data_IF_847916061852
#
_entry.id   IF_847916061852
#
_cell.length_a   1.000
_cell.length_b   1.000
_cell.length_c   1.000
_cell.angle_alpha   90.00
_cell.angle_beta   90.00
_cell.angle_gamma   90.00
#
_symmetry.space_group_name_H-M   'P 1'
#
loop_
_entity.id
_entity.type
_entity.pdbx_description
1 polymer ?
#
# COMPACT_ATOMS: atom_id res chain seq x y z
N UNK A 1 7.81 -8.12 -18.68
CA UNK A 1 8.27 -7.21 -17.94
C UNK A 1 9.69 -7.98 -17.26
N UNK A 2 10.49 -7.10 -17.03
CA UNK A 2 11.49 -7.69 -15.85
C UNK A 2 11.30 -7.96 -14.75
N UNK A 3 12.46 -9.24 -14.65
CA UNK A 3 12.36 -8.92 -12.79
C UNK A 3 12.67 -7.90 -11.90
N UNK A 4 11.55 -7.53 -10.55
CA UNK A 4 11.84 -6.06 -9.70
C UNK A 4 10.58 -5.04 -10.30
N UNK A 5 9.75 -5.46 -11.67
CA UNK A 5 8.82 -4.50 -11.96
C UNK A 5 7.65 -5.02 -11.94
N UNK A 6 7.48 -5.55 -10.70
CA UNK A 6 5.80 -6.04 -10.25
C UNK A 6 5.69 -7.66 -10.75
N UNK A 7 6.57 -8.18 -11.33
CA UNK A 7 6.26 -9.75 -11.83
C UNK A 7 5.32 -10.66 -10.70
N UNK A 8 5.96 -10.62 -9.51
CA UNK A 8 4.82 -11.52 -8.38
C UNK A 8 3.10 -11.30 -8.11
N UNK A 9 2.94 -10.10 -8.60
CA UNK A 9 1.68 -8.80 -8.81
C UNK A 9 0.93 -9.52 -10.01
N UNK A 10 1.67 -9.23 -10.63
CA UNK A 10 1.30 -9.99 -12.11
C UNK A 10 1.03 -10.85 -12.38
N UNK A 11 1.51 -12.09 -12.11
CA UNK A 11 1.41 -13.55 -11.50
C UNK A 11 0.19 -13.91 -10.59
N UNK A 12 0.06 -13.09 -9.49
CA UNK A 12 -1.04 -13.26 -8.77
C UNK A 12 -2.54 -12.62 -9.02
N UNK A 13 -2.71 -11.89 -10.14
CA UNK A 13 -3.57 -10.85 -10.56
C UNK A 13 -4.02 -12.00 -11.73
N UNK A 14 -3.18 -12.45 -12.63
CA UNK A 14 -3.12 -13.58 -13.95
C UNK A 14 -3.79 -14.93 -13.13
N UNK A 15 -3.60 -15.04 -11.86
CA UNK A 15 -4.16 -16.85 -11.69
C UNK A 15 -5.88 -16.18 -10.56
N UNK A 16 -5.69 -15.02 -10.50
CA UNK A 16 -7.53 -14.73 -9.92
C UNK A 16 -8.31 -13.70 -10.40
N UNK A 17 -7.55 -13.60 -11.68
CA UNK A 17 -8.48 -12.59 -12.00
C UNK A 17 -9.64 -13.49 -13.55
N UNK A 18 -10.65 -12.58 -13.08
CA UNK A 18 -11.63 -14.11 -13.61
C UNK A 18 -12.10 -12.62 -15.33
N UNK A 19 -12.75 -13.24 -16.05
CA UNK A 19 -13.58 -12.26 -17.49
C UNK A 19 -14.64 -11.19 -16.80
N UNK A 20 -15.39 -11.13 -15.82
CA UNK A 20 -16.20 -10.31 -15.18
C UNK A 20 -15.70 -9.66 -14.07
N UNK A 21 -14.65 -9.63 -14.04
CA UNK A 21 -13.83 -8.47 -12.73
C UNK A 21 -13.87 -7.54 -13.31
N UNK A 22 -13.30 -6.21 -12.65
CA UNK A 22 -13.28 -4.56 -12.83
C UNK A 22 -11.46 -4.66 -12.17
N UNK A 23 -10.24 -4.43 -13.09
CA UNK A 23 -9.62 -4.19 -12.57
C UNK A 23 -8.98 -2.90 -12.28
N UNK A 24 -8.10 -2.71 -11.13
CA UNK A 24 -7.60 -1.34 -11.03
C UNK A 24 -6.62 -1.44 -10.73
N UNK A 25 -5.81 -0.90 -11.17
CA UNK A 25 -3.62 -0.85 -11.32
C UNK A 25 -3.30 0.66 -10.91
N UNK A 26 -2.39 0.62 -9.37
CA UNK A 26 -1.96 1.89 -9.23
C UNK A 26 -0.43 1.71 -8.79
N UNK A 27 0.51 2.62 -9.30
CA UNK A 27 1.99 2.40 -8.57
C UNK A 27 1.73 3.96 -8.15
N UNK A 28 2.37 4.21 -6.95
CA UNK A 28 2.47 5.37 -6.30
C UNK A 28 1.31 5.66 -5.90
N UNK A 29 0.30 5.35 -6.06
CA UNK A 29 -1.14 5.67 -5.73
C UNK A 29 -1.84 6.24 -7.07
N UNK A 30 -1.24 6.01 -8.06
CA UNK A 30 -1.57 6.77 -9.41
C UNK A 30 -2.07 5.52 -10.30
N UNK A 31 -3.21 5.82 -11.04
CA UNK A 31 -3.11 4.97 -12.40
C UNK A 31 -2.71 4.95 -13.55
N UNK A 32 -1.52 6.43 -13.51
CA UNK A 32 -1.28 7.01 -14.71
C UNK A 32 0.04 6.94 -15.18
N UNK A 33 0.93 6.24 -13.74
CA UNK A 33 2.14 6.09 -13.97
C UNK A 33 2.59 4.80 -15.38
N UNK A 34 4.07 5.41 -15.47
CA UNK A 34 4.05 4.37 -16.59
C UNK A 34 4.03 2.39 -16.63
N UNK A 35 4.36 2.20 -15.11
CA UNK A 35 4.11 0.96 -14.70
C UNK A 35 2.80 0.62 -14.34
N UNK A 36 1.92 1.25 -13.77
CA UNK A 36 0.33 0.96 -13.70
C UNK A 36 0.13 0.74 -15.42
N UNK A 37 0.28 1.87 -15.74
CA UNK A 37 -0.37 2.05 -16.72
C UNK A 37 0.35 0.76 -17.90
N UNK A 38 1.36 0.43 -18.34
CA UNK A 38 1.65 -0.78 -18.73
C UNK A 38 1.28 -2.03 -18.10
N UNK A 39 0.76 -2.36 -16.90
CA UNK A 39 0.42 -3.42 -16.11
C UNK A 39 -0.97 -3.37 -16.84
N UNK A 40 -1.68 -2.30 -17.07
CA UNK A 40 -3.34 -2.21 -17.30
C UNK A 40 -3.43 -2.67 -18.53
N UNK A 41 -2.75 -2.11 -18.98
CA UNK A 41 -2.84 -2.56 -20.75
C UNK A 41 -2.35 -3.93 -20.92
N UNK A 42 -1.66 -4.58 -20.35
CA UNK A 42 -0.90 -5.96 -20.81
C UNK A 42 -2.17 -7.02 -20.27
N UNK A 43 -2.84 -6.92 -18.94
CA UNK A 43 -4.22 -7.65 -18.57
C UNK A 43 -5.50 -7.35 -19.73
N UNK A 44 -5.42 -5.65 -20.09
CA UNK A 44 -6.52 -5.52 -20.98
C UNK A 44 -6.28 -6.31 -22.40
N UNK A 45 -5.06 -6.13 -22.95
CA UNK A 45 -4.95 -6.64 -24.36
C UNK A 45 -5.04 -8.53 -24.27
N UNK A 46 -4.56 -9.09 -23.13
CA UNK A 46 -4.27 -10.71 -23.05
C UNK A 46 -5.67 -11.64 -22.15
N UNK A 47 -6.73 -10.65 -21.36
CA UNK A 47 -8.09 -11.00 -20.86
C UNK A 47 -9.08 -10.17 -21.12
N UNK A 48 -8.78 -9.15 -21.83
CA UNK A 48 -10.48 -8.20 -22.55
C UNK A 48 -11.33 -7.74 -21.35
N UNK A 49 -10.35 -8.03 -20.33
CA UNK A 49 -11.29 -7.38 -18.58
C UNK A 49 -11.54 -5.79 -18.58
N UNK A 50 -12.40 -5.61 -17.79
CA UNK A 50 -12.77 -4.64 -17.82
C UNK A 50 -12.16 -3.74 -16.69
N UNK A 51 -11.84 -2.73 -17.00
CA UNK A 51 -10.70 -1.26 -16.09
C UNK A 51 -11.36 -0.45 -15.62
N UNK A 52 -10.95 0.42 -14.10
CA UNK A 52 -11.77 1.41 -13.43
C UNK A 52 -10.53 2.24 -12.62
N UNK A 53 -10.60 3.37 -12.80
CA UNK A 53 -9.74 4.04 -11.79
C UNK A 53 -10.29 4.10 -10.88
N UNK A 54 -11.21 3.89 -10.80
CA UNK A 54 -12.22 3.68 -9.63
C UNK A 54 -11.89 2.94 -8.38
N UNK A 55 -11.74 2.87 -7.00
CA UNK A 55 -11.59 1.86 -6.12
C UNK A 55 -12.75 1.45 -5.72
N UNK A 56 -13.84 1.71 -5.52
CA UNK A 56 -15.41 1.46 -5.17
C UNK A 56 -15.73 0.56 -6.48
N UNK A 57 -15.30 0.72 -7.63
CA UNK A 57 -16.14 -0.35 -8.96
C UNK A 57 -14.87 -1.38 -9.19
N UNK A 58 -13.56 -1.45 -8.16
CA UNK A 58 -12.73 -2.68 -8.74
C UNK A 58 -13.35 -3.62 -7.72
N UNK A 59 -13.07 -4.83 -8.32
CA UNK A 59 -13.08 -6.12 -7.71
C UNK A 59 -11.80 -6.38 -7.42
N UNK A 60 -10.55 -6.70 -8.36
CA UNK A 60 -8.88 -6.39 -8.38
C UNK A 60 -8.46 -5.32 -8.72
N UNK A 61 -7.53 -5.23 -7.17
CA UNK A 61 -6.62 -4.03 -7.38
C UNK A 61 -5.27 -5.17 -7.24
N UNK A 62 -4.69 -4.03 -8.31
CA UNK A 62 -2.90 -4.21 -8.02
C UNK A 62 -2.62 -2.94 -7.88
N UNK A 63 -1.47 -2.93 -6.51
CA UNK A 63 -0.96 -1.76 -5.93
C UNK A 63 0.60 -2.26 -6.01
N UNK A 64 0.96 -1.05 -6.35
CA UNK A 64 2.14 -0.80 -6.33
C UNK A 64 2.78 0.21 -5.28
N UNK A 65 3.39 0.07 -3.73
CA UNK A 65 3.70 1.28 -2.61
C UNK A 65 2.38 1.72 -1.61
N UNK A 66 1.51 1.56 -2.15
CA UNK A 66 -0.30 2.80 -1.56
C UNK A 66 -1.00 1.58 -1.37
N UNK A 67 -2.10 1.68 -0.15
CA UNK A 67 -3.38 1.11 -0.05
C UNK A 67 -4.38 2.03 -0.55
N UNK A 68 -5.15 2.02 -1.11
CA UNK A 68 -6.21 3.58 -1.65
C UNK A 68 -6.77 4.21 -0.21
N UNK A 69 -7.20 5.20 -0.26
CA UNK A 69 -7.37 5.81 0.62
C UNK A 69 -9.00 5.96 1.24
N UNK A 70 -9.77 5.03 0.19
CA UNK A 70 -11.54 4.97 0.05
C UNK A 70 -11.14 3.16 0.62
N UNK A 71 -11.97 3.34 1.27
CA UNK A 71 -11.98 1.56 2.27
C UNK A 71 -12.34 0.62 1.42
N UNK A 72 -11.78 -0.68 1.51
CA UNK A 72 -11.72 -1.64 0.53
C UNK A 72 -13.23 -2.69 1.32
N UNK A 73 -13.76 -3.66 -0.01
CA UNK A 73 -15.14 -4.17 1.30
C UNK A 73 -14.46 -5.73 0.82
N UNK A 74 -15.74 -6.99 1.03
CA UNK A 74 -15.06 -7.67 1.43
C UNK A 74 -15.00 -8.50 -0.44
N UNK A 75 -15.85 -8.13 -1.47
CA UNK A 75 -15.46 -8.75 -2.47
C UNK A 75 -14.67 -8.19 -3.32
N UNK A 76 -13.60 -7.52 -2.51
CA UNK A 76 -11.93 -6.77 -3.16
C UNK A 76 -11.10 -7.52 -2.78
N UNK A 77 -9.77 -7.78 -3.58
CA UNK A 77 -9.05 -8.07 -4.01
C UNK A 77 -7.81 -7.52 -3.88
N UNK A 78 -6.82 -6.92 -2.82
CA UNK A 78 -6.08 -6.10 -3.39
C UNK A 78 -4.63 -7.31 -3.44
N UNK A 79 -3.96 -6.93 -4.18
CA UNK A 79 -2.77 -7.44 -5.27
C UNK A 79 -1.19 -6.49 -4.77
N UNK A 80 -0.44 -6.67 -3.90
CA UNK A 80 0.48 -6.39 -3.45
C UNK A 80 1.69 -6.17 -4.11
N UNK A 81 2.54 -5.29 -5.15
CA UNK A 81 3.73 -5.80 -5.70
C UNK A 81 4.65 -5.66 -4.49
N UNK A 82 5.79 -6.61 -4.13
CA UNK A 82 7.03 -7.10 -3.37
C UNK A 82 7.89 -7.32 -3.86
N UNK A 83 8.85 -6.36 -3.91
CA UNK A 83 10.14 -6.33 -3.98
C UNK A 83 10.95 -7.35 -2.84
N UNK A 84 11.33 -6.98 -1.84
CA UNK A 84 11.44 -8.18 -0.70
C UNK A 84 10.69 -8.34 0.38
N UNK A 85 10.07 -9.49 0.49
CA UNK A 85 9.39 -10.53 1.40
C UNK A 85 9.28 -10.69 2.68
N UNK A 86 11.07 -10.78 2.97
CA UNK A 86 10.95 -10.86 3.85
C UNK A 86 11.28 -10.15 5.02
N UNK A 87 10.87 -9.43 6.05
CA UNK A 87 11.27 -8.08 7.09
C UNK A 87 12.06 -8.15 7.63
N UNK A 88 13.09 -9.47 8.05
CA UNK A 88 14.61 -9.92 8.35
C UNK A 88 15.32 -9.51 7.79
N UNK A 89 15.36 -9.08 6.27
CA UNK A 89 16.46 -9.03 5.12
C UNK A 89 17.26 -8.27 5.40
N UNK A 90 16.83 -6.75 6.41
CA UNK A 90 17.71 -6.08 6.36
C UNK A 90 18.95 -6.25 8.07
N UNK A 91 18.39 -7.03 8.52
CA UNK A 91 18.91 -7.64 9.82
C UNK A 91 19.75 -8.78 9.33
N UNK A 92 19.33 -9.97 8.90
CA UNK A 92 19.90 -11.43 8.47
C UNK A 92 19.54 -11.81 7.15
N UNK A 93 20.76 -11.06 6.00
CA UNK A 93 20.63 -11.80 4.43
C UNK A 93 20.43 -12.86 4.19
N UNK A 94 20.61 -14.05 4.85
CA UNK A 94 21.06 -15.28 4.47
C UNK A 94 18.85 -15.93 4.79
N UNK A 95 18.75 -16.47 3.80
CA UNK A 95 17.40 -17.09 3.84
C UNK A 95 17.31 -18.40 4.47
N UNK A 96 18.23 -18.85 4.92
CA UNK A 96 18.42 -19.96 5.81
C UNK A 96 17.83 -19.80 7.20
N UNK A 97 18.56 -18.45 7.96
CA UNK A 97 18.50 -17.79 8.95
C UNK A 97 17.20 -17.60 9.46
N UNK A 98 16.91 -16.61 8.24
CA UNK A 98 15.69 -16.15 8.17
C UNK A 98 14.30 -17.33 8.60
N UNK A 99 14.69 -18.18 7.93
CA UNK A 99 13.33 -19.32 7.90
C UNK A 99 13.83 -19.81 9.07
N UNK A 100 14.05 -20.09 9.79
CA UNK A 100 14.91 -20.87 10.86
C UNK A 100 14.41 -19.47 12.21
N UNK A 101 14.20 -18.82 12.03
CA UNK A 101 13.70 -17.04 13.24
C UNK A 101 12.20 -17.68 12.78
N UNK A 102 12.03 -17.55 11.50
CA UNK A 102 10.17 -17.41 11.48
C UNK A 102 9.76 -18.81 12.04
N UNK A 103 10.26 -19.99 11.70
CA UNK A 103 10.29 -21.45 12.42
C UNK A 103 9.90 -20.99 13.98
N UNK A 104 10.85 -20.45 14.58
CA UNK A 104 11.17 -20.32 16.17
C UNK A 104 10.30 -19.19 16.93
N UNK A 105 9.98 -18.30 16.05
CA UNK A 105 8.77 -17.26 16.37
C UNK A 105 10.51 -15.98 17.09
N UNK A 106 11.55 -16.19 16.42
CA UNK A 106 12.77 -15.43 17.00
C UNK A 106 12.94 -14.03 16.59
N UNK A 107 11.83 -13.26 16.89
CA UNK A 107 11.68 -11.46 16.05
C UNK A 107 12.23 -10.53 16.87
N UNK A 108 13.06 -10.96 18.45
CA UNK A 108 13.96 -10.10 19.47
C UNK A 108 14.48 -9.20 18.86
N UNK A 109 15.79 -9.42 17.18
CA UNK A 109 16.01 -9.05 16.80
C UNK A 109 15.71 -7.64 15.85
N UNK A 110 14.53 -7.70 15.36
CA UNK A 110 13.63 -6.59 15.28
C UNK A 110 12.80 -5.64 16.18
N UNK A 111 12.71 -5.88 17.37
CA UNK A 111 12.86 -5.05 18.57
C UNK A 111 14.59 -4.12 18.36
N UNK A 112 15.29 -5.09 18.48
CA UNK A 112 16.93 -4.57 18.91
C UNK A 112 16.86 -3.07 17.64
N UNK A 113 16.71 -3.36 16.45
CA UNK A 113 16.89 -3.00 15.29
C UNK A 113 15.78 -1.48 15.70
N UNK A 114 14.84 -1.70 15.94
CA UNK A 114 13.68 -0.33 16.27
C UNK A 114 14.24 -0.01 17.06
N UNK A 115 14.62 -0.13 18.84
CA UNK A 115 15.06 0.56 19.84
C UNK A 115 16.86 1.31 19.13
N UNK A 116 17.46 0.89 18.63
CA UNK A 116 18.97 1.52 17.85
C UNK A 116 18.33 2.60 17.45
N UNK A 117 16.96 2.75 16.44
CA UNK A 117 17.17 4.01 15.86
C UNK A 117 16.41 4.67 16.44
N UNK A 118 15.64 4.58 17.86
CA UNK A 118 15.03 5.66 19.05
C UNK A 118 16.80 6.19 19.74
N UNK A 119 17.67 4.93 20.19
CA UNK A 119 18.77 5.50 20.51
C UNK A 119 19.79 6.48 20.24
N UNK A 120 19.87 6.60 18.79
CA UNK A 120 20.84 7.12 17.11
C UNK A 120 19.81 8.37 17.28
N UNK A 121 18.29 8.19 16.76
CA UNK A 121 17.96 9.33 16.29
C UNK A 121 16.75 9.60 16.91
N UNK A 122 16.37 9.32 18.19
CA UNK A 122 15.16 10.04 19.05
C UNK A 122 14.00 9.76 18.36
N UNK A 123 13.28 8.56 17.13
CA UNK A 123 12.66 8.29 16.49
C UNK A 123 12.87 6.92 15.97
N UNK A 124 11.94 6.28 14.81
CA UNK A 124 12.56 4.95 14.58
C UNK A 124 12.39 5.36 12.84
N UNK A 125 13.12 5.18 12.63
CA UNK A 125 13.98 5.68 11.44
C UNK A 125 13.43 5.06 9.78
N UNK A 126 12.65 3.63 10.25
CA UNK A 126 11.78 2.79 9.01
C UNK A 126 10.81 3.77 8.62
N UNK A 127 10.55 4.36 7.35
CA UNK A 127 9.34 5.07 7.09
C UNK A 127 8.36 4.32 6.35
N UNK A 128 8.59 3.65 5.43
CA UNK A 128 8.12 2.25 4.43
C UNK A 128 8.51 0.64 5.05
N UNK A 129 7.60 0.16 3.66
CA UNK A 129 7.81 -1.26 4.25
C UNK A 129 7.67 -1.59 6.35
N UNK A 130 7.02 -0.81 6.98
CA UNK A 130 7.23 -0.95 8.60
C UNK A 130 6.88 -2.43 8.76
N UNK A 131 7.55 -3.51 9.56
CA UNK A 131 7.09 -4.44 9.83
C UNK A 131 6.14 -4.28 10.80
N UNK A 132 4.92 -5.61 10.24
CA UNK A 132 3.71 -5.37 11.07
C UNK A 132 3.52 -7.10 11.51
N UNK A 133 3.24 -7.45 12.37
CA UNK A 133 2.81 -8.52 13.19
C UNK A 133 1.00 -9.43 12.98
N UNK A 134 0.80 -10.44 12.02
CA UNK A 134 -0.07 -10.67 11.57
C UNK A 134 -0.78 -12.25 12.77
N UNK A 135 -2.16 -11.74 12.82
CA UNK A 135 -2.12 -13.05 13.79
C UNK A 135 -1.72 -13.04 15.13
N UNK A 136 -1.07 -12.58 15.40
CA UNK A 136 -0.90 -12.52 16.88
C UNK A 136 0.91 -13.01 17.38
N UNK A 137 0.99 -14.09 15.61
CA UNK A 137 2.46 -14.83 15.32
C UNK A 137 3.25 -14.19 14.06
N UNK A 138 3.19 -14.12 13.33
CA UNK A 138 4.10 -14.18 12.36
C UNK A 138 4.61 -12.19 11.82
N UNK A 139 5.73 -12.09 11.94
CA UNK A 139 6.52 -10.77 12.12
C UNK A 139 6.51 -10.57 10.07
N UNK A 140 5.42 -10.02 9.52
CA UNK A 140 5.47 -9.68 7.95
C UNK A 140 5.67 -8.25 7.28
N UNK A 141 6.50 -8.33 6.43
CA UNK A 141 6.90 -6.91 5.64
C UNK A 141 5.29 -6.83 4.42
N UNK A 142 4.92 -5.56 4.81
CA UNK A 142 3.62 -5.45 4.53
C UNK A 142 3.45 -4.60 2.66
N UNK A 143 4.77 -4.61 1.91
CA UNK A 143 4.88 -4.49 0.94
C UNK A 143 5.96 -2.84 1.28
N UNK A 144 6.75 -2.14 0.38
CA UNK A 144 6.93 -1.04 0.75
C UNK A 144 6.11 0.33 0.78
N UNK A 145 4.81 -0.25 1.19
CA UNK A 145 3.53 0.60 1.42
C UNK A 145 4.38 2.09 2.77
N UNK A 146 4.20 3.04 2.32
CA UNK A 146 4.48 3.99 3.63
C UNK A 146 3.80 3.78 4.94
N UNK A 147 4.75 3.48 5.89
CA UNK A 147 4.14 3.46 6.98
C UNK A 147 2.74 4.11 7.81
N UNK A 148 2.23 5.04 7.02
CA UNK A 148 1.34 5.44 6.88
C UNK A 148 -0.56 4.77 6.62
N UNK A 149 0.42 3.86 5.52
CA UNK A 149 -1.00 2.88 5.09
C UNK A 149 -1.13 1.69 6.41
N UNK A 150 -0.28 1.29 6.55
CA UNK A 150 -0.44 0.55 7.90
C UNK A 150 -1.28 -0.07 8.76
N UNK A 151 -1.95 0.80 9.01
CA UNK A 151 -3.49 1.36 9.85
C UNK A 151 -4.53 0.53 9.46
N UNK A 152 -4.47 0.70 7.94
CA UNK A 152 -5.32 0.31 6.84
C UNK A 152 -5.70 -1.10 6.50
N UNK A 153 -4.31 -2.15 6.96
CA UNK A 153 -4.66 -3.34 7.03
C UNK A 153 -5.11 -3.83 7.80
N UNK A 154 -5.15 -3.65 8.96
CA UNK A 154 -5.61 -3.93 9.93
C UNK A 154 -7.53 -4.29 10.15
N UNK A 155 -7.79 -5.15 10.35
CA UNK A 155 -9.46 -5.71 10.67
C UNK A 155 -9.68 -5.20 8.79
N UNK A 156 -9.20 -5.46 7.69
CA UNK A 156 -9.52 -4.81 6.42
C UNK A 156 -10.48 -5.95 6.39
N UNK A 157 -11.59 -5.75 5.83
CA UNK A 157 -12.85 -6.46 5.02
C UNK A 157 -12.41 -7.24 3.50
N UNK A 158 -11.13 -6.41 2.40
CA UNK A 158 -10.86 -7.17 1.44
C UNK A 158 -9.95 -8.25 1.74
N UNK A 159 -9.57 -9.48 0.28
CA UNK A 159 -8.14 -10.19 1.00
C UNK A 159 -7.32 -9.27 0.18
N UNK A 160 -6.00 -9.75 0.94
CA UNK A 160 -4.82 -8.78 0.78
C UNK A 160 -3.85 -9.74 0.38
N UNK A 161 -3.20 -10.17 -0.62
CA UNK A 161 -2.35 -10.72 -1.34
C UNK A 161 -1.14 -9.95 -1.86
N UNK A 162 0.26 -10.92 -1.51
CA UNK A 162 1.55 -10.33 -1.70
C UNK A 162 2.38 -10.94 -2.65
N UNK A 163 2.33 -10.38 -3.62
CA UNK A 163 3.61 -11.38 -4.81
C UNK A 163 5.12 -10.62 -4.73
N UNK A 164 5.91 -11.54 -4.31
CA UNK A 164 7.45 -11.36 -4.41
C UNK A 164 7.74 -12.27 -5.55
N UNK A 165 8.10 -12.47 -7.08
CA UNK A 165 8.21 -12.79 -8.12
C UNK A 165 10.01 -13.11 -8.22
N UNK A 166 10.58 -11.93 -8.03
CA UNK A 166 11.83 -12.23 -7.63
C UNK A 166 12.40 -13.06 -6.94
N UNK A 167 11.85 -13.13 -5.57
CA UNK A 167 11.96 -13.74 -4.38
C UNK A 167 11.28 -14.92 -4.26
N UNK A 168 10.74 -15.65 -5.29
CA UNK A 168 9.38 -16.89 -5.34
C UNK A 168 8.70 -16.57 -4.01
N UNK A 169 8.25 -15.53 -3.55
CA UNK A 169 7.50 -16.12 -2.32
C UNK A 169 5.86 -14.93 -2.25
N UNK A 170 4.91 -15.90 -2.10
CA UNK A 170 3.32 -15.76 -1.97
C UNK A 170 3.09 -15.64 -0.44
N UNK A 171 2.74 -14.69 0.16
CA UNK A 171 1.98 -14.52 1.42
C UNK A 171 0.84 -13.60 1.42
N UNK A 172 -0.70 -13.95 2.25
CA UNK A 172 -1.67 -13.04 2.43
C UNK A 172 -2.09 -12.69 3.76
N UNK A 173 -2.69 -12.20 4.14
CA UNK A 173 -3.78 -11.41 4.91
C UNK A 173 -5.07 -12.26 4.70
N UNK A 174 -5.59 -12.83 5.49
CA UNK A 174 -7.31 -13.18 5.24
C UNK A 174 -8.17 -12.14 5.46
N UNK A 175 -9.49 -12.43 4.66
CA UNK A 175 -10.39 -11.57 5.10
C UNK A 175 -10.57 -11.24 6.54
N UNK A 176 -11.63 -10.25 7.45
CA UNK A 176 -12.24 -10.15 8.29
C UNK A 176 -13.23 -11.66 8.23
N UNK A 177 -13.46 -12.37 9.35
CA UNK A 177 -12.72 -11.71 11.29
C UNK A 177 -12.00 -12.04 11.90
N UNK A 178 -11.01 -13.39 11.12
CA UNK A 178 -10.21 -13.97 11.96
C UNK A 178 -8.63 -13.58 12.24
N UNK A 179 -8.72 -12.67 11.44
CA UNK A 179 -6.65 -12.07 11.36
C UNK A 179 -6.71 -10.53 11.62
N UNK A 180 -5.85 -10.24 12.45
CA UNK A 180 -5.65 -9.07 13.15
C UNK A 180 -3.71 -8.40 12.92
N UNK A 181 -3.68 -7.40 12.45
CA UNK A 181 -2.63 -7.10 11.92
C UNK A 181 -2.36 -6.08 13.06
N UNK A 182 -1.15 -5.88 13.88
CA UNK A 182 -0.48 -4.91 15.10
C UNK A 182 0.49 -4.31 14.34
N UNK A 183 0.46 -3.39 14.82
CA UNK A 183 2.04 -2.57 14.55
C UNK A 183 3.17 -2.96 14.83
N UNK A 184 4.42 -2.66 14.77
CA UNK A 184 5.51 -3.50 15.22
C UNK A 184 5.84 -1.99 16.30
N UNK A 185 5.51 -2.35 17.45
CA UNK A 185 5.58 -0.71 18.67
C UNK A 185 6.54 -1.08 19.68
N UNK A 186 7.19 -0.22 20.12
CA UNK A 186 8.00 0.12 21.28
C UNK A 186 7.32 0.57 22.70
N UNK A 187 6.60 0.68 23.90
CA UNK A 187 6.07 0.80 24.39
C UNK A 187 5.96 2.17 24.97
N UNK A 188 7.68 2.41 24.56
CA UNK A 188 7.91 3.90 25.48
C UNK A 188 8.01 4.77 24.04
N UNK A 189 7.50 4.23 22.56
CA UNK A 189 7.65 5.11 21.46
C UNK A 189 6.38 4.69 20.84
N UNK A 190 5.29 5.20 20.88
CA UNK A 190 4.44 4.74 20.01
C UNK A 190 4.06 5.21 18.72
N UNK A 191 3.28 4.35 17.60
CA UNK A 191 3.38 4.16 16.33
C UNK A 191 3.04 5.81 15.82
N UNK A 192 3.76 6.46 15.18
CA UNK A 192 3.62 7.62 14.61
C UNK A 192 3.42 7.55 12.86
N UNK A 193 2.20 8.02 12.37
CA UNK A 193 2.01 7.85 10.84
C UNK A 193 2.94 8.89 9.87
N UNK A 194 3.95 9.81 10.37
CA UNK A 194 4.46 10.48 9.48
C UNK A 194 2.77 11.90 8.90
N UNK A 195 2.41 12.49 9.38
CA UNK A 195 1.44 13.53 8.80
C UNK A 195 2.28 14.76 8.82
N UNK A 196 2.38 15.27 7.74
CA UNK A 196 2.59 16.43 6.98
C UNK A 196 1.39 17.96 7.21
N UNK A 197 1.60 19.05 7.90
CA UNK A 197 0.82 19.88 8.39
C UNK A 197 0.64 21.23 7.30
N UNK A 198 1.03 20.67 6.23
CA UNK A 198 0.57 21.57 4.94
C UNK A 198 -0.28 21.07 4.73
N UNK A 199 -1.59 21.70 4.20
CA UNK A 199 -2.71 21.66 3.10
C UNK A 199 -2.10 21.23 1.85
N UNK A 200 -2.70 20.15 1.53
CA UNK A 200 -2.68 20.00 -0.34
C UNK A 200 -3.47 21.81 -0.85
N UNK A 201 -3.36 21.83 -2.18
CA UNK A 201 -3.77 22.71 -2.64
C UNK A 201 -5.22 22.37 -2.67
N UNK A 202 -6.01 21.40 -2.80
CA UNK A 202 -7.35 20.78 -2.72
C UNK A 202 -7.87 20.09 -1.68
N UNK A 203 -7.49 20.69 -0.29
CA UNK A 203 -7.97 20.02 1.07
C UNK A 203 -9.52 19.29 1.55
N UNK A 204 -9.27 18.08 2.49
CA UNK A 204 -8.31 18.35 3.57
C UNK A 204 -7.53 16.69 3.67
N UNK A 205 -6.87 16.91 4.50
CA UNK A 205 -5.88 16.37 6.19
C UNK A 205 -5.91 14.89 6.46
N UNK A 206 -6.29 13.85 5.26
CA UNK A 206 -6.00 12.76 5.83
C UNK A 206 -5.88 12.09 4.43
N UNK A 207 -5.00 12.13 4.17
CA UNK A 207 -4.02 11.60 2.91
C UNK A 207 -2.42 11.89 2.68
N UNK A 208 -1.85 10.89 2.77
CA UNK A 208 -0.67 10.57 2.44
C UNK A 208 -0.05 11.82 1.32
N UNK A 209 0.83 12.70 1.05
CA UNK A 209 1.06 13.67 0.26
C UNK A 209 2.07 13.43 -0.68
N UNK A 210 2.44 13.98 -1.86
CA UNK A 210 3.70 13.60 -2.64
C UNK A 210 4.40 14.97 -2.59
N UNK A 211 5.64 14.73 -2.96
CA UNK A 211 6.42 16.29 -3.24
C UNK A 211 6.18 16.41 -4.73
N UNK A 212 6.30 17.61 -5.39
CA UNK A 212 6.09 17.70 -6.47
C UNK A 212 6.81 19.15 -6.48
N UNK A 213 8.31 18.97 -7.59
CA UNK A 213 9.19 20.50 -7.74
C UNK A 213 9.12 20.88 -8.76
N UNK A 214 8.85 22.34 -8.42
CA UNK A 214 8.50 22.46 -10.05
C UNK A 214 9.68 23.94 -9.92
N UNK A 215 10.52 23.83 -9.88
CA UNK A 215 11.68 24.56 -9.34
C UNK A 215 12.72 24.50 -8.63
N UNK A 216 13.93 24.14 -8.67
CA UNK A 216 15.11 24.14 -7.69
C UNK A 216 14.67 24.95 -5.74
N UNK A 217 13.92 25.67 -6.27
CA UNK A 217 13.38 26.45 -5.01
C UNK A 217 11.64 26.30 -4.75
N UNK A 218 11.18 25.45 -5.33
CA UNK A 218 9.59 25.76 -5.13
C UNK A 218 8.77 24.53 -5.30
N UNK A 219 8.47 23.96 -4.31
CA UNK A 219 7.98 22.46 -4.21
C UNK A 219 5.99 23.00 -3.69
N UNK A 220 5.38 21.93 -4.09
CA UNK A 220 3.75 21.97 -4.36
C UNK A 220 3.70 20.26 -3.68
N UNK A 221 2.62 20.01 -2.54
CA UNK A 221 2.49 18.92 -2.11
C UNK A 221 0.72 18.68 -2.71
N UNK A 222 0.68 17.34 -3.64
CA UNK A 222 -0.03 16.72 -4.73
C UNK A 222 -0.70 15.43 -3.56
N UNK A 223 -2.15 15.43 -3.63
CA UNK A 223 -2.15 13.78 -3.71
C UNK A 223 -1.93 12.77 -4.76
N UNK A 224 -1.45 11.57 -4.13
CA UNK A 224 -0.77 10.71 -4.89
C UNK A 224 -1.85 10.08 -5.72
N UNK A 225 -3.03 10.34 -5.27
CA UNK A 225 -4.02 8.90 -5.97
C UNK A 225 -4.87 10.21 -6.87
N UNK A 226 -4.86 10.76 -7.99
CA UNK A 226 -5.62 11.49 -9.00
C UNK A 226 -6.78 11.64 -8.46
N UNK A 227 -7.78 10.48 -8.65
CA UNK A 227 -9.22 10.56 -8.65
C UNK A 227 -9.85 10.93 -6.74
N UNK A 228 -8.85 10.99 -6.15
CA UNK A 228 -9.12 11.43 -4.81
C UNK A 228 -9.52 13.74 -4.78
N UNK A 229 -8.99 13.92 -5.70
CA UNK A 229 -8.41 15.47 -6.27
C UNK A 229 -9.52 15.33 -7.47
N UNK A 230 -10.11 14.84 -8.06
CA UNK A 230 -10.88 14.31 -9.66
C UNK A 230 -12.47 14.44 -8.54
N UNK A 231 -12.99 13.40 -7.67
CA UNK A 231 -13.84 13.40 -7.27
C UNK A 231 -14.46 14.61 -6.42
N UNK A 232 -13.95 15.21 -4.98
CA UNK A 232 -13.61 16.05 -4.51
C UNK A 232 -14.03 17.64 -5.53
N UNK A 233 -13.17 17.48 -6.06
CA UNK A 233 -13.42 18.68 -7.24
C UNK A 233 -15.01 19.05 -7.95
N UNK A 234 -15.28 18.02 -8.25
CA UNK A 234 -16.74 17.45 -9.02
C UNK A 234 -17.77 17.56 -7.82
N UNK A 235 -17.88 17.77 -6.91
CA UNK A 235 -18.70 17.36 -5.48
C UNK A 235 -19.04 19.12 -5.29
N UNK A 236 -18.09 20.32 -4.98
CA UNK A 236 -17.98 21.55 -5.41
C UNK A 236 -19.02 22.06 -6.54
N UNK A 237 -18.32 21.28 -7.74
CA UNK A 237 -19.63 21.92 -8.91
C UNK A 237 -21.13 21.75 -8.72
N UNK A 238 -21.53 20.95 -8.48
CA UNK A 238 -23.01 21.01 -7.71
C UNK A 238 -23.51 21.04 -6.83
N UNK A 239 -22.84 22.55 -6.23
CA UNK A 239 -23.68 22.75 -4.42
C UNK A 239 -23.65 24.30 -4.82
N UNK A 240 -23.21 25.00 -6.04
CA UNK A 240 -23.71 26.38 -5.96
C UNK A 240 -24.29 27.01 -7.58
N UNK A 241 -25.71 26.50 -7.30
CA UNK A 241 -27.14 26.79 -8.54
C UNK A 241 -28.18 26.74 -7.63
N UNK A 242 -28.39 27.45 -6.26
CA UNK A 242 -30.19 28.02 -5.70
C UNK A 242 -30.02 29.69 -6.67
N UNK A 243 -30.80 30.03 -7.61
CA UNK A 243 -31.05 30.99 -7.52
C UNK A 243 -32.39 31.51 -7.06
N UNK A 244 -32.12 32.66 -6.18
CA UNK A 244 -33.31 33.14 -5.59
C UNK A 244 -33.59 33.97 -6.70
N UNK A 245 -35.11 34.05 -7.05
CA UNK A 245 -35.75 34.77 -7.99
C UNK A 245 -37.25 35.17 -7.08
N UNK A 246 -36.98 36.67 -6.35
CA UNK A 246 -38.09 37.34 -6.79
C UNK A 246 -37.53 39.00 -6.29
#
# INVERSE_FOLDING_TARGET
MPYGWGTGGIQLTASVIGESDVLKVIDQGADDTTNAVSIRNFFKRVTGVNTTERTDDATVIQTRHRIPETPLTEDQIIIFQVPIPEPLRFIEPRETETRTMHALEEYGVMQVKLYEDIARFGHIATTYAYPVKVNGRYVMDPSPIPKFDNPKMDMMPALQLFGAGREKRIYAVPRLPAWKVSISTITRSPFSSGMSHAPSADRPTAILMKWCWMTPETACLSAPIPIIAANRARQKTNESTVTFGQ
#
